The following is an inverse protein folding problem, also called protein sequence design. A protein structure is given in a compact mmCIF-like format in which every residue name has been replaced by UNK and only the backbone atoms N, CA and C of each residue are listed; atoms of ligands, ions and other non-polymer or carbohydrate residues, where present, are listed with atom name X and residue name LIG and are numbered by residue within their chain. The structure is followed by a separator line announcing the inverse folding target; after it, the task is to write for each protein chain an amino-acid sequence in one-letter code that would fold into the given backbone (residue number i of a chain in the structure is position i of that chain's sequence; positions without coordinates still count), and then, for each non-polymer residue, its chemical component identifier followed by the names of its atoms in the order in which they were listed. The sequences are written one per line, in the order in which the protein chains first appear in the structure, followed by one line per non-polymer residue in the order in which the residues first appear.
data_IF_938495933151
#
_entry.id   IF_938495933151
#
_cell.length_a   1.000
_cell.length_b   1.000
_cell.length_c   1.000
_cell.angle_alpha   90.00
_cell.angle_beta   90.00
_cell.angle_gamma   90.00
#
_symmetry.space_group_name_H-M   'P 1'
#
loop_
_entity.id
_entity.type
_entity.pdbx_description
1 polymer ?
#
# COMPACT_ATOMS: atom_id res chain seq x y z
N UNK A 1 -1.14 -24.47 0.88
CA UNK A 1 0.33 -25.07 0.32
C UNK A 1 0.15 -26.51 -0.80
N UNK A 2 -1.39 -26.90 -0.49
CA UNK A 2 -1.19 -28.75 -1.23
C UNK A 2 -1.51 -28.49 -2.93
N UNK A 3 -2.46 -27.39 -3.34
CA UNK A 3 -3.16 -27.14 -4.38
C UNK A 3 -2.35 -27.06 -6.09
N UNK A 4 -0.88 -26.98 -5.73
CA UNK A 4 0.24 -26.05 -6.96
C UNK A 4 0.50 -27.95 -6.87
N UNK A 5 1.19 -28.83 -6.17
CA UNK A 5 1.54 -30.01 -6.30
C UNK A 5 0.55 -30.74 -7.23
N UNK A 6 -1.17 -30.59 -7.32
CA UNK A 6 -2.00 -31.37 -8.22
C UNK A 6 -2.27 -30.94 -9.79
N UNK A 7 -2.20 -29.85 -9.77
CA UNK A 7 -2.27 -29.46 -11.24
C UNK A 7 -1.09 -29.66 -11.74
N UNK A 8 0.03 -28.93 -11.53
CA UNK A 8 0.95 -29.65 -11.88
C UNK A 8 1.80 -31.30 -12.07
N UNK A 9 1.27 -31.96 -11.02
CA UNK A 9 1.11 -33.53 -11.39
C UNK A 9 0.36 -34.01 -13.29
N UNK A 10 -0.91 -33.47 -12.61
CA UNK A 10 -1.82 -33.63 -14.13
C UNK A 10 -1.58 -33.29 -15.17
N UNK A 11 -0.78 -31.86 -15.42
CA UNK A 11 -0.30 -31.37 -16.60
C UNK A 11 0.68 -31.98 -17.40
N UNK A 12 1.54 -32.85 -16.49
CA UNK A 12 2.90 -33.85 -16.53
C UNK A 12 1.88 -34.39 -17.46
N UNK A 13 1.15 -35.73 -17.09
CA UNK A 13 0.37 -36.30 -17.49
C UNK A 13 -0.06 -36.08 -18.73
N UNK A 14 -0.34 -35.31 -18.98
CA UNK A 14 -1.78 -34.42 -20.17
C UNK A 14 -0.41 -34.27 -21.31
N UNK A 15 0.94 -33.59 -20.78
CA UNK A 15 1.40 -33.32 -21.62
C UNK A 15 2.34 -34.79 -22.39
N UNK A 16 2.41 -35.64 -21.44
CA UNK A 16 2.96 -37.28 -21.89
C UNK A 16 2.33 -37.97 -22.85
N UNK A 17 1.04 -37.39 -22.64
CA UNK A 17 -0.02 -38.28 -23.11
C UNK A 17 -0.03 -37.23 -24.87
N UNK A 18 -0.07 -36.39 -24.77
CA UNK A 18 0.30 -35.64 -26.22
C UNK A 18 1.69 -35.72 -27.01
N UNK A 19 2.59 -35.97 -26.65
CA UNK A 19 3.67 -36.46 -26.98
C UNK A 19 3.56 -38.10 -27.49
N UNK A 20 3.15 -38.93 -26.92
CA UNK A 20 3.48 -40.11 -27.01
C UNK A 20 2.42 -40.42 -28.53
N UNK A 21 0.95 -39.79 -28.25
CA UNK A 21 0.14 -39.39 -29.58
C UNK A 21 0.69 -38.77 -30.65
N UNK A 22 1.71 -38.14 -30.56
CA UNK A 22 2.33 -37.45 -31.99
C UNK A 22 3.29 -38.16 -31.86
N UNK A 23 4.27 -38.67 -31.67
CA UNK A 23 5.21 -39.70 -31.87
C UNK A 23 4.40 -41.02 -32.26
N UNK A 24 3.25 -41.92 -31.87
CA UNK A 24 2.51 -42.61 -32.50
C UNK A 24 2.07 -42.49 -34.11
N UNK A 25 1.54 -41.22 -34.23
CA UNK A 25 0.96 -40.90 -35.37
C UNK A 25 2.13 -40.47 -36.60
N UNK A 26 3.77 -39.97 -36.17
CA UNK A 26 4.55 -39.54 -36.91
C UNK A 26 5.34 -41.43 -37.39
N UNK A 27 5.31 -42.29 -36.76
CA UNK A 27 5.51 -43.47 -37.07
C UNK A 27 4.12 -44.54 -37.70
N UNK A 28 3.35 -44.04 -37.60
CA UNK A 28 2.22 -44.59 -38.23
C UNK A 28 2.20 -43.81 -39.70
N UNK A 29 2.14 -42.49 -39.94
CA UNK A 29 2.91 -41.49 -41.37
C UNK A 29 3.89 -42.31 -41.90
N UNK A 30 5.40 -42.57 -41.31
CA UNK A 30 6.08 -42.98 -42.23
C UNK A 30 5.83 -44.45 -42.67
N UNK A 31 5.03 -45.29 -41.91
CA UNK A 31 4.88 -47.12 -42.43
C UNK A 31 3.70 -46.62 -43.43
N UNK A 32 2.85 -45.93 -43.29
CA UNK A 32 1.90 -45.29 -44.69
C UNK A 32 2.97 -44.85 -45.77
N UNK A 33 3.66 -43.76 -45.37
CA UNK A 33 4.88 -43.61 -46.67
C UNK A 33 5.53 -44.80 -47.43
N UNK A 34 5.85 -46.05 -46.41
CA UNK A 34 6.58 -47.29 -46.93
C UNK A 34 5.65 -47.83 -47.55
N UNK A 35 4.36 -47.84 -46.99
CA UNK A 35 3.48 -49.05 -47.80
C UNK A 35 3.22 -48.20 -49.17
N UNK A 36 2.75 -47.03 -49.53
CA UNK A 36 2.96 -46.40 -50.94
C UNK A 36 3.59 -46.57 -51.64
N UNK A 37 4.95 -46.65 -51.43
CA UNK A 37 5.99 -46.60 -52.46
C UNK A 37 5.93 -48.35 -52.61
N UNK A 38 5.45 -49.26 -52.05
CA UNK A 38 5.11 -50.83 -52.72
C UNK A 38 4.24 -50.67 -53.59
N UNK A 39 2.99 -50.45 -53.16
CA UNK A 39 1.78 -50.11 -53.91
C UNK A 39 1.75 -49.66 -55.73
N UNK A 40 1.67 -50.89 -56.99
CA UNK A 40 1.78 -50.99 -57.73
C UNK A 40 0.78 -50.00 -58.40
N UNK A 41 -0.38 -49.83 -57.78
CA UNK A 41 -1.96 -49.24 -58.26
C UNK A 41 -1.74 -47.87 -57.73
N UNK A 42 -1.83 -46.77 -59.11
CA UNK A 42 -1.50 -45.49 -58.95
C UNK A 42 -2.06 -44.03 -57.82
N UNK A 43 -3.43 -45.12 -57.66
CA UNK A 43 -4.57 -44.30 -56.99
C UNK A 43 -4.68 -44.55 -55.65
N UNK A 44 -4.19 -45.89 -55.16
CA UNK A 44 -3.84 -46.22 -53.78
C UNK A 44 -2.76 -45.26 -53.57
N UNK A 45 -1.42 -45.61 -53.99
CA UNK A 45 -0.31 -45.47 -53.46
C UNK A 45 -0.06 -43.55 -53.57
N UNK A 46 -1.23 -42.71 -54.38
CA UNK A 46 -1.51 -41.42 -54.10
C UNK A 46 -2.20 -40.61 -52.85
N UNK A 47 -3.11 -41.89 -52.86
CA UNK A 47 -4.07 -41.40 -51.13
C UNK A 47 -2.71 -41.66 -50.12
N UNK A 48 -2.42 -42.57 -50.21
CA UNK A 48 -1.53 -43.34 -48.75
C UNK A 48 -0.81 -42.11 -48.83
N UNK A 49 0.39 -41.49 -49.80
CA UNK A 49 1.21 -41.08 -49.47
C UNK A 49 0.74 -39.15 -49.08
N UNK A 50 -0.73 -39.23 -49.96
CA UNK A 50 -1.06 -37.97 -49.30
C UNK A 50 -1.68 -37.81 -47.64
N UNK A 51 -2.00 -38.91 -47.44
CA UNK A 51 -2.92 -39.09 -45.88
C UNK A 51 -1.27 -38.98 -44.84
N UNK A 52 0.16 -39.68 -45.13
CA UNK A 52 1.02 -39.94 -44.66
C UNK A 52 1.89 -38.63 -44.61
N UNK A 53 1.80 -37.31 -45.43
CA UNK A 53 2.45 -36.68 -45.73
C UNK A 53 1.79 -35.31 -44.66
N UNK A 54 -0.06 -35.45 -44.74
CA UNK A 54 -0.34 -34.58 -43.77
C UNK A 54 -0.35 -35.22 -42.42
N UNK A 55 -0.47 -36.06 -42.08
CA UNK A 55 -0.39 -37.06 -41.12
C UNK A 55 0.83 -36.13 -40.18
N UNK A 56 2.31 -36.55 -40.46
CA UNK A 56 3.72 -36.31 -40.33
C UNK A 56 3.19 -34.60 -40.05
N UNK A 57 2.92 -33.94 -40.77
CA UNK A 57 2.88 -32.30 -40.82
C UNK A 57 2.14 -32.11 -39.33
N UNK A 58 1.24 -32.34 -39.60
CA UNK A 58 0.20 -32.30 -38.77
C UNK A 58 0.54 -32.38 -37.03
N UNK A 59 1.41 -33.77 -36.99
CA UNK A 59 2.07 -34.20 -35.61
C UNK A 59 3.22 -33.13 -35.68
N UNK A 60 4.07 -33.18 -36.40
CA UNK A 60 5.37 -31.72 -36.22
C UNK A 60 4.94 -30.57 -35.74
N UNK A 61 3.76 -29.96 -36.58
CA UNK A 61 3.35 -28.74 -36.70
C UNK A 61 2.65 -28.18 -34.85
N UNK A 62 1.92 -29.54 -34.36
CA UNK A 62 1.21 -29.97 -33.15
C UNK A 62 2.67 -29.98 -31.94
N UNK A 63 3.75 -30.86 -32.17
CA UNK A 63 4.14 -30.49 -31.31
C UNK A 63 5.28 -29.54 -31.50
N UNK A 64 5.75 -28.54 -32.25
CA UNK A 64 5.90 -27.69 -32.49
C UNK A 64 5.57 -26.18 -31.40
N UNK A 65 3.64 -26.53 -31.85
CA UNK A 65 2.97 -25.62 -31.16
C UNK A 65 2.74 -25.33 -29.54
N UNK A 66 2.84 -26.87 -29.12
CA UNK A 66 2.87 -27.18 -27.65
C UNK A 66 4.49 -26.92 -26.92
N UNK A 67 5.32 -27.08 -27.98
CA UNK A 67 6.59 -26.74 -26.97
C UNK A 67 6.89 -25.08 -27.16
N UNK A 68 6.63 -24.88 -28.35
CA UNK A 68 7.18 -22.98 -28.23
C UNK A 68 5.83 -21.90 -27.90
N UNK A 69 4.41 -22.43 -28.49
CA UNK A 69 3.24 -21.16 -28.63
C UNK A 69 2.67 -21.79 -27.26
N UNK A 70 2.36 -22.71 -26.72
CA UNK A 70 1.19 -22.77 -25.42
C UNK A 70 1.99 -22.37 -24.24
N UNK A 71 3.61 -23.02 -24.41
CA UNK A 71 4.57 -22.23 -22.83
C UNK A 71 4.73 -20.87 -22.98
N UNK A 72 4.76 -20.03 -23.89
CA UNK A 72 5.08 -19.01 -23.56
C UNK A 72 3.66 -17.84 -23.54
N UNK A 73 2.44 -18.70 -24.21
CA UNK A 73 1.12 -18.01 -23.66
C UNK A 73 1.02 -18.33 -22.78
N UNK A 74 1.27 -19.72 -21.92
CA UNK A 74 0.68 -19.90 -20.36
C UNK A 74 1.17 -19.20 -19.31
N UNK A 75 2.75 -18.69 -20.10
CA UNK A 75 3.48 -18.08 -18.94
C UNK A 75 3.10 -16.79 -18.78
N UNK A 76 3.36 -16.25 -19.91
CA UNK A 76 2.22 -14.74 -19.83
C UNK A 76 1.05 -14.36 -19.34
N UNK A 77 0.36 -15.46 -19.78
CA UNK A 77 -1.22 -15.31 -18.51
C UNK A 77 -0.80 -15.51 -17.06
N UNK A 78 -0.10 -16.48 -16.86
CA UNK A 78 0.30 -16.81 -15.34
C UNK A 78 0.58 -15.55 -15.02
N UNK A 79 1.65 -14.92 -15.34
CA UNK A 79 2.86 -14.05 -14.97
C UNK A 79 1.63 -12.83 -14.70
N UNK A 80 0.86 -12.17 -15.91
CA UNK A 80 -0.01 -11.15 -15.72
C UNK A 80 -1.32 -11.55 -14.97
N UNK A 81 -1.84 -12.97 -14.86
CA UNK A 81 -2.82 -12.85 -13.69
C UNK A 81 -2.40 -12.75 -12.26
N UNK A 82 -0.88 -13.39 -12.30
CA UNK A 82 -0.52 -12.72 -10.70
C UNK A 82 -0.32 -11.53 -10.45
N UNK A 83 0.05 -10.73 -11.21
CA UNK A 83 0.68 -9.11 -11.43
C UNK A 83 -1.25 -8.61 -10.43
N UNK A 84 -2.10 -9.11 -11.84
CA UNK A 84 -3.71 -8.42 -11.53
C UNK A 84 -4.22 -9.24 -9.99
N UNK A 85 -3.95 -10.54 -9.59
CA UNK A 85 -4.75 -10.86 -8.42
C UNK A 85 -3.64 -10.17 -7.29
N UNK A 86 -2.56 -9.83 -7.33
CA UNK A 86 -1.26 -9.63 -6.69
C UNK A 86 -2.16 -7.22 -6.16
N UNK A 87 -2.24 -7.01 -7.54
CA UNK A 87 -2.61 -5.67 -7.38
C UNK A 87 -3.98 -5.36 -6.71
N UNK A 88 -5.28 -7.09 -6.85
CA UNK A 88 -6.50 -6.66 -6.40
C UNK A 88 -6.53 -6.91 -4.99
N UNK A 89 -5.34 -7.89 -4.27
CA UNK A 89 -5.53 -8.22 -3.07
C UNK A 89 -5.03 -7.11 -2.20
N UNK A 90 -3.97 -6.15 -2.84
CA UNK A 90 -3.48 -4.74 -1.96
C UNK A 90 -4.53 -3.94 -2.51
N UNK A 91 -5.07 -3.77 -2.91
CA UNK A 91 -6.37 -2.51 -3.13
C UNK A 91 -7.84 -3.34 -2.17
N UNK A 92 -7.56 -4.30 -1.63
CA UNK A 92 -8.89 -5.14 -1.44
C UNK A 92 -8.57 -4.75 0.22
N UNK A 93 -7.24 -5.10 0.54
CA UNK A 93 -6.45 -4.83 1.66
C UNK A 93 -6.41 -2.86 1.93
N UNK A 94 -5.98 -2.59 1.62
CA UNK A 94 -6.04 -1.00 1.36
C UNK A 94 -7.64 -0.46 2.01
N UNK A 95 -8.56 -1.13 1.00
CA UNK A 95 -10.13 -0.63 1.37
C UNK A 95 -10.29 -0.87 2.87
N UNK A 96 -10.12 -2.65 3.35
CA UNK A 96 -10.17 -2.75 4.64
C UNK A 96 -9.39 -1.74 5.19
N UNK A 97 -8.32 -1.07 5.42
CA UNK A 97 -7.70 -0.81 5.98
C UNK A 97 -8.47 0.78 6.62
N UNK A 98 -9.34 1.27 5.45
CA UNK A 98 -9.39 2.99 5.27
C UNK A 98 -8.91 3.55 4.78
N UNK A 99 -7.64 3.22 3.65
CA UNK A 99 -7.09 3.79 3.30
C UNK A 99 -7.62 4.88 2.02
N UNK A 100 -8.12 5.90 2.03
CA UNK A 100 -8.47 7.07 1.19
C UNK A 100 -7.77 7.77 -0.26
N UNK A 101 -6.60 7.95 0.68
CA UNK A 101 -5.93 9.39 -0.20
C UNK A 101 -4.12 9.15 0.19
N UNK A 102 -3.47 8.60 -0.65
CA UNK A 102 -1.68 8.28 -0.83
C UNK A 102 -1.48 9.75 -1.63
N UNK A 103 -0.80 10.77 -0.95
CA UNK A 103 -0.50 11.82 -1.54
C UNK A 103 1.16 12.21 -1.27
N UNK A 104 1.89 12.06 -2.28
CA UNK A 104 3.80 12.43 -2.16
C UNK A 104 3.49 14.33 -2.18
N UNK A 105 4.64 15.00 -1.24
CA UNK A 105 4.21 16.18 -0.43
C UNK A 105 2.97 16.75 0.25
N UNK A 106 3.09 15.74 1.59
CA UNK A 106 2.45 16.14 2.68
C UNK A 106 2.69 17.63 2.91
N UNK A 107 3.87 18.34 2.49
CA UNK A 107 3.88 19.95 3.03
C UNK A 107 2.94 20.88 2.10
N UNK A 108 2.77 20.29 1.34
CA UNK A 108 1.35 20.86 0.32
C UNK A 108 -0.31 20.72 0.44
N UNK A 109 -0.27 20.06 1.06
CA UNK A 109 -1.62 19.49 1.57
C UNK A 109 -2.64 20.35 2.18
N UNK A 110 -4.24 20.82 2.02
CA UNK A 110 -4.68 21.77 2.66
C UNK A 110 -5.13 21.27 4.00
N UNK A 111 -4.74 21.59 5.04
CA UNK A 111 -5.90 21.19 6.35
C UNK A 111 -6.77 21.08 6.65
N UNK A 112 -7.06 22.78 5.82
CA UNK A 112 -8.35 23.62 6.01
C UNK A 112 -9.50 22.68 6.36
N UNK A 113 -10.55 22.01 5.72
CA UNK A 113 -11.08 21.49 6.11
C UNK A 113 -10.74 20.69 6.87
N UNK A 114 -10.09 19.81 7.21
CA UNK A 114 -9.47 19.14 8.69
C UNK A 114 -9.90 19.92 9.79
N UNK A 115 -9.10 20.89 9.63
CA UNK A 115 -9.49 22.47 10.65
C UNK A 115 -10.43 22.99 11.06
N UNK A 116 -11.30 23.30 10.00
CA UNK A 116 -12.48 24.25 9.78
C UNK A 116 -13.51 23.41 10.41
N UNK A 117 -13.39 22.05 9.04
CA UNK A 117 -15.08 21.23 9.63
C UNK A 117 -15.28 20.55 11.16
N UNK A 118 -13.72 20.04 11.50
CA UNK A 118 -14.33 18.82 12.55
C UNK A 118 -14.17 19.43 13.64
N UNK A 119 -15.69 19.01 14.48
CA UNK A 119 -16.07 19.27 15.78
C UNK A 119 -14.84 18.46 16.55
N UNK A 120 -14.35 17.50 16.34
CA UNK A 120 -12.97 17.31 17.52
C UNK A 120 -11.64 16.98 16.27
N UNK A 121 -10.64 17.63 17.09
CA UNK A 121 -10.08 17.86 16.05
C UNK A 121 -8.26 17.14 17.61
N UNK A 122 -7.48 16.14 16.89
CA UNK A 122 -6.76 15.33 17.78
C UNK A 122 -5.67 15.92 17.02
N UNK A 123 -4.23 16.83 17.20
CA UNK A 123 -2.60 16.67 16.78
C UNK A 123 -1.45 16.19 17.35
N UNK A 124 -1.06 15.21 16.29
CA UNK A 124 0.67 14.79 17.15
C UNK A 124 1.10 15.43 16.18
N UNK A 125 2.31 16.03 16.94
CA UNK A 125 3.74 16.69 16.19
C UNK A 125 4.69 16.69 17.42
N UNK A 126 6.07 15.98 16.92
CA UNK A 126 7.38 16.22 17.70
C UNK A 126 7.73 17.54 18.07
N UNK A 127 7.41 18.77 17.24
CA UNK A 127 7.84 20.50 17.94
C UNK A 127 6.87 21.27 17.68
N UNK A 128 5.92 21.08 15.95
CA UNK A 128 5.01 21.85 15.16
C UNK A 128 5.20 22.92 15.13
N UNK A 129 6.73 23.57 14.91
CA UNK A 129 6.58 25.44 15.08
C UNK A 129 6.45 25.51 13.40
N UNK A 130 6.67 24.70 12.14
CA UNK A 130 6.77 24.78 10.84
C UNK A 130 4.98 24.55 10.37
N UNK A 131 4.58 23.36 11.34
CA UNK A 131 2.99 23.20 10.73
C UNK A 131 2.20 24.92 11.48
N UNK A 132 2.47 25.13 12.31
CA UNK A 132 1.96 26.20 13.04
C UNK A 132 1.88 27.07 12.25
N UNK A 133 3.23 27.60 11.48
CA UNK A 133 3.39 28.41 10.71
C UNK A 133 2.55 28.79 9.07
N UNK A 134 2.12 27.86 8.80
CA UNK A 134 1.30 27.21 7.77
C UNK A 134 -0.47 27.34 7.91
N UNK A 135 -0.56 26.53 9.27
CA UNK A 135 -2.00 26.50 9.59
C UNK A 135 -2.38 27.37 10.56
N UNK A 136 -1.82 28.23 11.39
CA UNK A 136 -2.11 29.01 12.44
C UNK A 136 -3.61 29.80 11.91
N UNK A 137 -3.24 30.56 11.45
CA UNK A 137 -4.97 31.36 10.60
C UNK A 137 -5.99 30.20 10.82
N UNK A 138 -5.75 29.21 10.14
CA UNK A 138 -6.82 28.16 10.31
C UNK A 138 -6.98 27.81 11.74
N UNK A 139 -6.53 27.51 12.30
CA UNK A 139 -6.93 27.31 13.49
C UNK A 139 -7.37 28.43 14.66
N UNK A 140 -6.42 29.71 14.22
CA UNK A 140 -7.25 30.80 15.20
C UNK A 140 -8.83 30.65 14.57
N UNK A 141 -9.38 30.43 13.28
CA UNK A 141 -10.57 30.84 12.50
C UNK A 141 -11.58 29.77 13.56
N UNK A 142 -10.57 28.52 13.79
CA UNK A 142 -11.41 27.20 14.31
C UNK A 142 -11.54 27.65 16.16
N UNK A 143 -10.70 28.11 16.86
CA UNK A 143 -10.81 28.75 18.07
C UNK A 143 -11.87 29.99 18.46
N UNK A 144 -12.17 30.24 17.32
CA UNK A 144 -13.56 31.13 17.71
C UNK A 144 -15.06 30.26 17.78
N UNK A 145 -15.10 29.30 17.20
CA UNK A 145 -16.19 28.15 17.15
C UNK A 145 -15.71 27.36 18.64
N UNK A 146 -16.98 27.93 19.09
CA UNK A 146 -16.92 27.24 20.99
C UNK A 146 -17.74 25.64 20.58
N UNK A 147 -17.93 25.44 19.36
CA UNK A 147 -18.35 24.15 19.81
C UNK A 147 -17.64 22.95 19.30
N UNK A 148 -16.15 23.24 19.09
CA UNK A 148 -15.39 22.85 19.01
C UNK A 148 -14.49 22.42 19.97
N UNK A 149 -13.71 20.73 19.86
CA UNK A 149 -12.94 20.75 20.36
C UNK A 149 -11.42 20.28 20.07
N UNK A 150 -10.53 21.11 20.46
CA UNK A 150 -8.98 20.46 20.42
C UNK A 150 -8.15 20.15 21.25
N UNK A 151 -7.19 18.87 20.53
CA UNK A 151 -6.31 18.28 21.57
C UNK A 151 -4.71 17.73 20.61
N UNK A 152 -4.33 19.23 21.29
CA UNK A 152 -2.71 18.83 20.72
C UNK A 152 -1.41 18.37 21.64
N UNK A 153 -0.87 17.66 21.02
CA UNK A 153 0.16 16.77 21.37
C UNK A 153 1.60 17.24 21.05
N UNK A 154 2.49 17.44 21.75
CA UNK A 154 3.68 17.58 21.95
C UNK A 154 4.84 16.46 22.67
N UNK A 155 6.10 16.40 22.04
CA UNK A 155 7.49 16.32 23.17
C UNK A 155 7.18 16.94 23.87
N UNK A 156 7.03 15.80 25.59
CA UNK A 156 7.71 16.93 26.55
C UNK A 156 8.75 17.65 26.49
N UNK A 157 9.11 19.21 26.25
CA UNK A 157 10.25 19.59 26.34
C UNK A 157 11.10 19.46 27.48
N UNK A 158 11.05 18.91 28.81
CA UNK A 158 11.18 18.83 30.07
C UNK A 158 11.72 17.35 31.05
N UNK A 159 10.77 16.55 30.26
CA UNK A 159 10.50 15.22 30.72
C UNK A 159 10.96 13.96 29.65
N UNK A 160 11.14 14.36 28.49
CA UNK A 160 11.57 14.04 27.24
C UNK A 160 12.80 13.73 26.89
N UNK A 161 14.47 13.63 27.39
CA UNK A 161 15.12 13.55 27.14
C UNK A 161 15.22 12.80 26.11
N UNK A 162 15.24 11.52 25.72
CA UNK A 162 15.57 10.52 25.20
C UNK A 162 15.22 10.99 23.41
N UNK A 163 13.35 11.28 23.50
CA UNK A 163 13.38 11.31 22.50
C UNK A 163 13.68 12.85 21.36
N UNK A 164 13.80 13.66 22.69
CA UNK A 164 14.39 14.99 21.94
C UNK A 164 15.68 14.51 21.43
N UNK A 165 16.86 13.93 22.30
CA UNK A 165 18.02 13.55 21.84
C UNK A 165 18.41 13.18 20.36
N UNK A 166 17.34 12.16 20.31
CA UNK A 166 16.78 11.18 18.71
C UNK A 166 16.68 12.69 17.50
N UNK A 167 15.76 13.53 18.14
CA UNK A 167 15.24 14.33 16.99
C UNK A 167 16.27 15.49 16.43
N UNK A 168 17.29 15.43 17.85
CA UNK A 168 18.15 16.55 17.29
C UNK A 168 19.19 16.06 16.77
N UNK A 169 19.33 14.79 16.83
CA UNK A 169 20.64 13.99 15.94
C UNK A 169 19.64 14.10 14.51
N UNK A 170 18.54 14.13 14.53
CA UNK A 170 18.10 13.66 12.75
C UNK A 170 17.78 14.88 12.11
N UNK A 171 17.91 15.97 13.19
CA UNK A 171 17.89 17.54 12.83
C UNK A 171 19.03 18.43 12.14
N UNK A 172 19.87 17.46 13.12
CA UNK A 172 21.27 18.48 13.09
C UNK A 172 20.94 19.14 14.03
N UNK A 173 20.34 19.70 14.86
CA UNK A 173 19.98 21.03 15.82
C UNK A 173 19.87 20.64 17.07
N UNK A 174 20.63 21.60 18.13
CA UNK A 174 20.76 21.65 19.58
C UNK A 174 19.14 20.87 20.16
N UNK A 175 19.28 20.12 20.99
CA UNK A 175 17.84 19.91 22.12
C UNK A 175 17.61 21.16 22.62
N UNK A 176 18.03 21.78 22.74
CA UNK A 176 17.71 23.29 23.83
C UNK A 176 16.81 23.84 22.56
N UNK A 177 16.93 23.97 20.91
CA UNK A 177 16.37 24.81 20.40
C UNK A 177 14.98 24.30 19.99
N UNK A 178 15.31 22.45 19.76
CA UNK A 178 13.82 21.80 19.94
C UNK A 178 13.19 22.23 20.91
N UNK A 179 13.44 21.92 22.35
CA UNK A 179 12.63 22.71 23.30
C UNK A 179 12.23 24.16 23.36
N UNK A 180 12.96 25.38 23.21
CA UNK A 180 12.47 26.39 22.79
C UNK A 180 11.27 26.69 21.63
N UNK A 181 11.64 25.57 20.27
CA UNK A 181 10.90 25.88 19.12
C UNK A 181 9.33 25.27 19.67
N UNK A 182 9.46 23.97 20.27
CA UNK A 182 7.95 23.65 21.20
C UNK A 182 6.85 24.77 21.94
N UNK A 183 8.26 24.91 23.30
CA UNK A 183 7.50 26.25 23.89
C UNK A 183 6.79 27.55 23.07
N UNK A 184 7.69 27.78 22.34
CA UNK A 184 7.50 28.83 21.44
C UNK A 184 6.10 28.62 20.72
N UNK A 185 5.78 27.16 20.19
CA UNK A 185 4.87 27.44 19.10
C UNK A 185 3.22 27.22 20.57
N UNK A 186 3.58 26.46 22.05
CA UNK A 186 2.51 26.26 22.73
C UNK A 186 2.19 28.06 22.88
N UNK A 187 2.73 28.94 23.26
CA UNK A 187 2.75 30.15 23.02
C UNK A 187 1.86 31.05 22.32
N UNK A 188 2.50 30.75 21.15
CA UNK A 188 1.77 31.70 20.21
C UNK A 188 0.47 30.39 20.00
N UNK A 189 0.03 29.08 20.07
CA UNK A 189 -0.98 28.72 20.18
C UNK A 189 -2.30 29.02 21.60
N UNK A 190 -1.69 29.33 22.44
CA UNK A 190 -2.37 30.14 23.65
C UNK A 190 -2.96 31.53 22.99
N UNK A 191 -1.88 32.30 22.38
CA UNK A 191 -2.45 33.96 21.74
C UNK A 191 -3.65 33.77 20.89
N UNK A 192 -3.63 32.44 20.46
CA UNK A 192 -4.70 32.60 19.37
C UNK A 192 -6.42 31.98 19.82
N UNK A 193 -5.96 31.66 21.33
CA UNK A 193 -7.24 31.16 22.19
C UNK A 193 -8.16 32.74 22.31
N UNK A 194 -9.79 32.16 22.49
CA UNK A 194 -10.86 33.16 23.08
C UNK A 194 -10.66 32.41 24.30
N UNK A 195 -11.98 33.16 24.75
CA UNK A 195 -12.60 32.81 26.10
C UNK A 195 -13.17 31.12 26.39
N UNK A 196 -14.06 31.55 25.04
CA UNK A 196 -14.93 29.95 24.70
C UNK A 196 -13.81 28.64 23.43
N UNK A 197 -12.34 28.87 23.83
CA UNK A 197 -11.66 28.21 23.04
C UNK A 197 -11.59 26.68 24.02
N UNK A 198 -11.88 25.49 23.41
CA UNK A 198 -11.44 24.20 24.02
C UNK A 198 -10.68 23.76 23.61
N UNK A 199 -9.42 24.16 23.81
CA UNK A 199 -7.71 23.42 23.82
C UNK A 199 -7.19 23.21 24.92
N UNK A 200 -6.70 21.70 24.76
CA UNK A 200 -5.82 20.79 25.85
C UNK A 200 -4.59 21.13 24.89
N UNK A 201 -3.63 20.85 25.31
CA UNK A 201 -2.05 20.86 25.07
C UNK A 201 -1.16 19.75 25.92
N UNK A 202 -0.79 18.72 25.58
CA UNK A 202 -0.09 17.28 26.29
C UNK A 202 1.04 17.57 25.86
N UNK A 203 1.87 17.14 26.78
CA UNK A 203 3.23 16.44 26.43
C UNK A 203 3.34 15.33 26.78
N UNK A 204 3.67 14.53 25.59
CA UNK A 204 3.84 13.19 25.94
C UNK A 204 5.86 12.60 26.13
N UNK A 205 6.00 11.52 26.46
CA UNK A 205 7.28 10.82 26.93
C UNK A 205 7.45 9.56 25.87
N UNK A 206 6.66 9.51 24.84
CA UNK A 206 6.77 8.46 23.73
C UNK A 206 7.63 9.30 22.86
N UNK A 207 8.36 8.22 21.85
CA UNK A 207 8.76 8.71 20.70
C UNK A 207 7.61 8.98 19.40
N UNK A 208 7.46 9.59 18.78
CA UNK A 208 6.29 9.80 17.50
C UNK A 208 6.86 9.70 16.20
N UNK A 209 7.04 8.61 15.69
CA UNK A 209 7.64 8.26 13.99
C UNK A 209 6.58 9.03 13.47
N UNK A 210 5.46 9.77 13.36
CA UNK A 210 4.79 10.55 12.54
C UNK A 210 4.32 11.74 12.88
N UNK A 211 3.58 12.28 12.31
CA UNK A 211 2.74 13.73 12.87
C UNK A 211 1.15 12.60 12.58
N UNK A 212 0.15 13.00 13.66
CA UNK A 212 -1.48 12.17 13.03
C UNK A 212 -2.13 13.74 13.35
N UNK A 213 -2.87 13.44 12.46
CA UNK A 213 -4.18 14.39 12.64
C UNK A 213 -5.20 13.92 12.41
N UNK A 214 -6.27 13.77 13.54
CA UNK A 214 -7.59 12.80 13.98
C UNK A 214 -8.68 13.55 13.76
N UNK A 215 -9.48 13.87 12.90
CA UNK A 215 -10.94 14.38 13.20
C UNK A 215 -11.88 13.39 13.26
N UNK A 216 -13.21 14.16 13.08
CA UNK A 216 -14.46 12.49 13.24
C UNK A 216 -14.15 11.88 11.99
N UNK A 217 -14.31 12.00 10.87
CA UNK A 217 -14.28 11.79 9.54
C UNK A 217 -12.75 10.62 9.21
N UNK A 218 -11.95 11.24 9.14
CA UNK A 218 -10.80 10.74 8.83
C UNK A 218 -9.85 11.32 9.70
N UNK A 219 -7.91 10.13 9.30
CA UNK A 219 -7.24 10.54 10.07
C UNK A 219 -6.28 10.94 8.91
N UNK A 220 -5.10 11.77 9.38
CA UNK A 220 -4.14 11.75 8.25
C UNK A 220 -3.07 11.53 9.05
N UNK A 221 -2.10 10.61 8.47
CA UNK A 221 -0.66 10.57 8.90
C UNK A 221 0.19 10.91 8.27
N UNK A 222 1.74 11.91 8.38
CA UNK A 222 2.74 11.96 7.46
C UNK A 222 3.57 11.69 8.68
N UNK A 223 4.37 10.07 8.08
CA UNK A 223 5.74 9.67 8.55
C UNK A 223 7.14 10.95 8.83
N UNK A 224 7.96 10.76 9.98
CA UNK A 224 9.06 11.21 9.42
C UNK A 224 9.89 10.33 8.84
N UNK A 225 10.17 10.75 7.46
CA UNK A 225 11.77 9.83 7.20
C UNK A 225 12.59 10.18 6.66
N UNK A 226 13.71 9.75 7.32
CA UNK A 226 15.00 10.30 7.20
C UNK A 226 15.65 11.41 5.39
N UNK A 227 15.04 10.16 4.32
CA UNK A 227 15.54 10.54 3.27
C UNK A 227 14.52 11.66 3.07
N UNK A 228 14.99 12.30 1.73
CA UNK A 228 14.84 13.88 1.58
C UNK A 228 13.71 13.45 0.67
N UNK A 229 12.88 12.60 0.58
CA UNK A 229 11.72 12.02 -0.57
C UNK A 229 10.86 13.47 -0.42
N UNK A 230 10.11 13.41 -1.10
CA UNK A 230 8.13 14.01 -0.79
C UNK A 230 7.57 13.01 0.30
N UNK A 231 7.58 14.07 1.27
CA UNK A 231 6.80 13.48 2.52
C UNK A 231 5.69 12.98 2.18
N UNK A 232 5.37 11.62 2.75
CA UNK A 232 4.59 11.14 2.13
C UNK A 232 3.29 11.32 3.12
N UNK A 233 1.63 11.50 2.44
CA UNK A 233 1.06 12.03 3.42
C UNK A 233 0.22 10.55 2.98
N UNK A 234 -1.07 10.07 4.19
CA UNK A 234 -1.74 8.77 4.36
C UNK A 234 -2.92 9.03 4.75
N UNK A 235 -3.83 9.05 3.82
CA UNK A 235 -5.45 9.67 4.74
C UNK A 235 -6.30 8.02 4.94
N UNK A 236 -6.71 7.98 6.42
CA UNK A 236 -7.43 7.05 6.37
C UNK A 236 -9.21 7.59 6.73
N UNK A 237 -9.94 7.08 6.10
CA UNK A 237 -11.57 7.53 6.75
C UNK A 237 -12.24 6.36 7.92
N UNK A 238 -12.83 7.11 8.66
CA UNK A 238 -13.81 6.29 9.42
C UNK A 238 -14.93 5.54 9.04
N UNK A 239 -14.66 4.39 7.44
CA UNK A 239 -15.45 3.75 7.47
C UNK A 239 -16.05 2.55 7.91
N UNK A 240 -15.68 1.75 8.79
CA UNK A 240 -15.44 0.41 9.50
C UNK A 240 -15.13 -0.01 10.22
N UNK A 241 -15.54 -0.71 11.49
CA UNK A 241 -15.11 -0.99 12.85
C UNK A 241 -14.04 -1.79 12.47
N UNK A 242 -13.05 -1.68 13.23
CA UNK A 242 -11.66 -2.12 12.73
C UNK A 242 -10.81 -1.87 11.81
N UNK A 243 -11.08 -0.87 10.90
CA UNK A 243 -10.22 -0.03 9.90
C UNK A 243 -9.07 0.80 10.93
N UNK A 244 -7.91 1.09 10.31
CA UNK A 244 -6.93 1.64 10.78
C UNK A 244 -6.77 2.95 11.35
N UNK A 245 -8.38 3.54 11.09
CA UNK A 245 -8.78 5.01 11.69
C UNK A 245 -9.05 4.66 13.40
N UNK A 246 -9.90 3.66 13.78
CA UNK A 246 -10.16 3.10 14.83
C UNK A 246 -9.00 2.68 15.29
N UNK A 247 -7.80 1.96 15.09
CA UNK A 247 -6.91 1.73 15.75
C UNK A 247 -5.85 3.19 15.53
N UNK A 248 -5.67 4.02 15.47
CA UNK A 248 -5.10 5.23 15.50
C UNK A 248 -6.01 6.07 16.11
N UNK A 249 -6.96 6.24 16.91
CA UNK A 249 -8.29 6.41 17.75
C UNK A 249 -8.01 6.33 19.19
N UNK A 250 -7.67 4.59 19.17
CA UNK A 250 -7.40 4.06 19.86
C UNK A 250 -6.12 4.47 20.79
N UNK A 251 -5.25 4.54 19.92
CA UNK A 251 -3.49 4.84 20.36
C UNK A 251 -4.02 6.41 20.68
N UNK A 252 -4.27 7.11 20.28
CA UNK A 252 -4.59 8.29 20.66
C UNK A 252 -4.59 8.49 22.25
N UNK A 253 -6.08 7.79 22.52
CA UNK A 253 -6.83 7.72 24.09
C UNK A 253 -5.56 7.19 25.07
N UNK A 254 -4.65 5.98 24.53
CA UNK A 254 -3.79 5.48 25.53
C UNK A 254 -2.56 6.73 25.70
N UNK A 255 -2.05 7.14 24.37
CA UNK A 255 -1.35 8.52 24.45
C UNK A 255 -1.68 9.28 25.30
N UNK A 256 -3.11 9.98 25.44
CA UNK A 256 -3.80 10.88 26.40
C UNK A 256 -3.37 10.16 27.73
N UNK A 257 -3.91 9.08 28.05
CA UNK A 257 -3.90 8.59 29.59
C UNK A 257 -2.17 8.49 29.90
N UNK A 258 -1.01 8.28 29.16
CA UNK A 258 0.54 8.60 29.28
C UNK A 258 1.05 9.79 29.40
N UNK A 259 0.07 10.94 28.35
CA UNK A 259 0.85 12.12 28.60
C UNK A 259 0.31 13.04 29.71
N UNK A 260 0.88 14.40 29.56
CA UNK A 260 0.50 15.34 31.30
C UNK A 260 0.73 16.31 30.10
N UNK A 261 -0.74 17.16 30.79
CA UNK A 261 -1.17 18.51 30.39
C UNK A 261 0.49 19.41 30.95
N UNK A 262 1.02 19.81 29.73
CA UNK A 262 2.00 20.55 30.03
C UNK A 262 2.07 21.99 29.83
N UNK A 263 1.02 22.46 30.41
CA UNK A 263 0.29 23.81 30.83
C UNK A 263 -1.29 24.01 31.74
N UNK A 264 -1.41 23.46 32.27
CA UNK A 264 -2.40 24.17 32.97
C UNK A 264 -2.65 25.49 32.98
N UNK A 265 -4.22 26.11 33.05
CA UNK A 265 -4.66 27.64 33.24
C UNK A 265 -3.74 28.06 34.57
#
# INVERSE_FOLDING_TARGET
MRKGTLISDLRSKFRRGYFLWATVFIIVGILLLYISTILTDKLWSSIFNQFSIALVISSFSGVIYELFLRKDFVRLIDENTSDIINEISLIRHKSSLGLIELRDRAGLYNYSKLLLESKNLVIVLNKGSSWYSVNGESLRKRFKDSNKTTDIFFLDPNNNQEALTVLSRKENIPVDSIKTDILNTVEKLKHIKTPDTKLTIYGHNLFNPYSLYLGDDYAIITPYLHTRRPWLLLQFEAKNPGCFYEELKDDIEELRNKSQEIFKQ
#
